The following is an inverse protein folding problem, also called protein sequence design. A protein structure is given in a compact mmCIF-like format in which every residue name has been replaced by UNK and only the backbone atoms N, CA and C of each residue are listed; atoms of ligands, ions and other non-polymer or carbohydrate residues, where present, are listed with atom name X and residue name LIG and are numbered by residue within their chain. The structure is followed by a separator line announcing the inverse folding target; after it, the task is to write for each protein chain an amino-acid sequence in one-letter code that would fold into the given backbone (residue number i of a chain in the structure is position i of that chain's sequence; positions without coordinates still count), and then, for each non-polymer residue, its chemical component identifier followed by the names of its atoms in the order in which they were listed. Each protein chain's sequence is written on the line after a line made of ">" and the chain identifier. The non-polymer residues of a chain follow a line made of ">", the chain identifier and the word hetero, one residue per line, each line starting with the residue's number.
data_IF_078763925081
#
_entry.id   IF_078763925081
#
_cell.length_a   1.000
_cell.length_b   1.000
_cell.length_c   1.000
_cell.angle_alpha   90.00
_cell.angle_beta   90.00
_cell.angle_gamma   90.00
#
_symmetry.space_group_name_H-M   'P 1'
#
loop_
_entity.id
_entity.type
_entity.pdbx_description
1 polymer ?
#
# COMPACT_ATOMS: atom_id res chain seq x y z
N UNK A 1 -10.31 -14.30 0.99
CA UNK A 1 -11.01 -13.65 0.01
C UNK A 1 -11.81 -12.54 1.01
N UNK A 2 -12.27 -12.57 2.07
CA UNK A 2 -12.85 -11.82 3.45
C UNK A 2 -11.44 -11.08 3.83
N UNK A 3 -10.28 -11.35 4.21
CA UNK A 3 -9.47 -10.90 5.34
C UNK A 3 -9.09 -9.76 4.61
N UNK A 4 -8.78 -9.64 3.29
CA UNK A 4 -8.66 -8.58 2.53
C UNK A 4 -9.49 -7.51 2.40
N UNK A 5 -10.59 -7.89 2.04
CA UNK A 5 -11.82 -7.27 2.15
C UNK A 5 -11.85 -5.81 4.40
N UNK A 6 -11.76 -7.15 5.03
CA UNK A 6 -11.95 -6.86 5.92
C UNK A 6 -10.64 -5.63 6.34
N UNK A 7 -9.52 -6.07 5.89
CA UNK A 7 -8.18 -4.78 5.95
C UNK A 7 -8.75 -3.64 5.34
N UNK A 8 -9.09 -3.77 3.98
CA UNK A 8 -9.86 -2.45 3.27
C UNK A 8 -11.10 -1.75 4.26
N UNK A 9 -12.08 -2.44 5.07
CA UNK A 9 -12.63 -1.57 5.86
C UNK A 9 -11.86 -1.12 7.16
N UNK A 10 -11.28 -1.95 7.40
CA UNK A 10 -9.92 -1.13 8.45
C UNK A 10 -9.33 0.23 8.08
N UNK A 11 -8.86 -0.01 7.41
CA UNK A 11 -8.27 0.99 6.61
C UNK A 11 -8.78 2.10 6.72
N UNK A 12 -10.27 2.04 5.61
CA UNK A 12 -10.96 3.43 5.51
C UNK A 12 -11.14 3.87 6.63
N UNK A 13 -11.68 2.73 7.84
CA UNK A 13 -12.27 3.49 9.00
C UNK A 13 -11.20 4.05 9.71
N UNK A 14 -9.76 4.14 9.40
CA UNK A 14 -9.13 4.49 9.96
C UNK A 14 -8.60 5.70 9.36
N UNK A 15 -8.31 6.09 8.09
CA UNK A 15 -8.39 7.22 7.19
C UNK A 15 -9.44 8.44 6.85
N UNK A 16 -10.78 7.60 7.56
CA UNK A 16 -11.94 8.77 7.74
C UNK A 16 -12.02 9.25 6.46
N UNK A 17 -12.45 7.96 5.76
CA UNK A 17 -12.59 8.78 4.24
C UNK A 17 -11.68 9.25 3.32
N UNK A 18 -10.59 9.59 4.05
CA UNK A 18 -9.71 10.82 3.18
C UNK A 18 -9.27 9.92 1.98
N UNK A 19 -8.20 10.86 0.60
CA UNK A 19 -7.66 10.01 0.12
C UNK A 19 -6.71 9.12 0.43
N UNK A 20 -7.12 7.79 -0.22
CA UNK A 20 -5.90 6.47 0.72
C UNK A 20 -4.87 6.20 -0.45
N UNK A 21 -5.24 7.03 -1.61
CA UNK A 21 -3.85 7.00 -2.17
C UNK A 21 -2.71 7.70 -1.59
N UNK A 22 -3.05 8.60 -0.70
CA UNK A 22 -1.55 9.37 -0.64
C UNK A 22 -1.21 8.68 1.10
N UNK A 23 -1.55 7.10 1.62
CA UNK A 23 -1.61 6.66 2.49
C UNK A 23 -0.59 5.59 2.86
N UNK A 24 0.21 5.38 3.46
CA UNK A 24 1.42 4.13 3.69
C UNK A 24 0.83 3.19 4.56
N UNK A 25 0.64 1.94 4.49
CA UNK A 25 -0.30 1.11 5.72
C UNK A 25 1.12 0.56 6.58
N UNK A 26 1.12 0.40 7.64
CA UNK A 26 2.09 -0.85 8.28
C UNK A 26 1.00 -1.82 8.67
N UNK A 27 0.84 -3.01 8.13
CA UNK A 27 -0.11 -3.89 8.87
C UNK A 27 0.59 -5.01 9.29
N UNK A 28 0.06 -5.29 10.33
CA UNK A 28 0.68 -6.80 11.28
C UNK A 28 -0.53 -7.55 10.87
N UNK A 29 -0.21 -8.64 10.98
CA UNK A 29 -1.43 -9.72 10.87
C UNK A 29 -0.28 -10.96 11.30
N UNK A 30 -1.10 -12.15 11.95
CA UNK A 30 -0.79 -13.85 12.24
C UNK A 30 0.72 -14.50 10.44
N UNK A 31 0.79 -15.12 11.06
CA UNK A 31 2.59 -15.48 10.19
C UNK A 31 1.46 -15.81 8.99
N UNK A 32 0.31 -16.67 9.09
CA UNK A 32 -0.62 -17.60 8.06
C UNK A 32 -1.21 -16.46 7.04
N UNK A 33 -1.76 -14.99 7.44
CA UNK A 33 -2.27 -14.39 6.85
C UNK A 33 -0.92 -13.18 6.36
N UNK A 34 -0.28 -13.23 6.81
CA UNK A 34 1.23 -12.50 6.11
C UNK A 34 1.46 -13.54 5.09
N UNK A 35 1.80 -14.79 4.67
CA UNK A 35 2.29 -15.61 4.34
C UNK A 35 1.25 -15.19 2.73
N UNK A 36 0.00 -15.44 2.62
CA UNK A 36 -0.46 -14.81 1.94
C UNK A 36 -0.42 -13.28 1.26
N UNK A 37 -0.67 -12.00 2.28
CA UNK A 37 -0.23 -10.70 1.89
C UNK A 37 0.53 -10.92 1.10
N UNK A 38 1.79 -11.57 1.27
CA UNK A 38 3.31 -11.42 0.90
C UNK A 38 3.56 -11.99 -0.18
N UNK A 39 2.59 -13.16 -1.14
CA UNK A 39 2.55 -13.27 -2.30
C UNK A 39 1.92 -11.56 -3.35
N UNK A 40 1.29 -11.10 -2.62
CA UNK A 40 0.83 -9.78 -3.17
C UNK A 40 1.01 -8.74 -2.81
N UNK A 41 2.38 -8.68 -1.89
CA UNK A 41 2.82 -7.38 -1.81
C UNK A 41 4.31 -7.60 -2.44
N UNK A 42 4.57 -8.54 -3.61
CA UNK A 42 5.86 -8.43 -3.98
C UNK A 42 6.08 -7.04 -4.90
N UNK A 43 7.01 -6.18 -4.62
CA UNK A 43 7.36 -4.99 -4.75
C UNK A 43 8.69 -4.86 -5.76
N UNK A 44 8.00 -4.27 -6.72
CA UNK A 44 9.07 -4.38 -8.23
C UNK A 44 10.37 -2.95 -8.13
N UNK A 45 9.77 -2.69 -6.93
CA UNK A 45 11.37 -1.92 -6.10
C UNK A 45 10.90 -0.25 -6.07
N UNK A 46 9.63 0.06 -6.45
CA UNK A 46 8.82 1.31 -6.89
C UNK A 46 7.56 1.92 -5.65
N UNK A 47 7.57 0.61 -4.69
CA UNK A 47 6.69 0.71 -3.92
C UNK A 47 5.12 0.90 -4.56
N UNK A 48 4.87 -0.08 -5.40
CA UNK A 48 3.86 -0.45 -6.20
C UNK A 48 3.93 -2.10 -6.04
N UNK A 49 3.17 -2.52 -5.67
CA UNK A 49 2.21 -3.82 -5.57
C UNK A 49 0.74 -4.11 -5.91
N UNK A 50 0.63 -5.65 -5.76
CA UNK A 50 -0.83 -6.00 -6.12
C UNK A 50 -1.99 -5.43 -4.94
N UNK A 51 -1.23 -5.50 -3.98
CA UNK A 51 -1.83 -5.53 -2.36
C UNK A 51 -2.19 -3.74 -2.58
N UNK A 52 -1.04 -2.91 -2.79
CA UNK A 52 -1.00 -1.41 -3.05
C UNK A 52 -2.50 -0.82 -3.62
N UNK A 53 -2.67 -1.56 -5.12
CA UNK A 53 -3.60 -1.51 -6.02
C UNK A 53 -4.95 -2.03 -5.22
N UNK A 54 -5.22 -2.60 -4.63
CA UNK A 54 -6.17 -3.31 -3.89
C UNK A 54 -6.52 -2.59 -2.90
N UNK A 55 -5.99 -2.60 -1.85
CA UNK A 55 -5.93 -1.35 -0.80
C UNK A 55 -6.26 0.18 -0.93
N UNK A 56 -5.75 0.16 -2.51
CA UNK A 56 -5.79 2.33 -2.84
C UNK A 56 -4.86 2.90 -2.06
N UNK A 57 -3.65 2.33 -1.98
CA UNK A 57 -2.25 2.96 -0.99
C UNK A 57 -1.57 3.54 -1.66
N UNK A 58 -0.66 4.11 -1.16
CA UNK A 58 0.79 4.61 -1.50
C UNK A 58 1.92 3.65 -1.86
N UNK A 59 1.48 2.75 -0.37
CA UNK A 59 2.39 2.10 0.22
C UNK A 59 2.34 0.78 0.77
N UNK A 60 2.42 -0.22 1.55
CA UNK A 60 2.20 -1.59 2.44
C UNK A 60 3.48 -2.15 2.73
N UNK A 61 3.19 -1.79 4.09
CA UNK A 61 4.36 -2.95 4.41
C UNK A 61 4.06 -4.00 5.78
N UNK A 62 4.35 -5.10 5.36
CA UNK A 62 3.71 -6.31 5.95
C UNK A 62 4.62 -6.28 7.53
N UNK A 63 4.06 -7.06 8.54
CA UNK A 63 4.77 -7.46 9.83
C UNK A 63 4.26 -8.57 10.25
N UNK A 64 4.82 -9.63 10.32
CA UNK A 64 4.38 -10.50 11.47
C UNK A 64 3.73 -10.15 13.11
N UNK A 65 2.77 -10.15 13.50
CA UNK A 65 2.08 -9.79 15.26
C UNK A 65 2.41 -11.09 15.76
N UNK A 66 3.63 -10.65 16.76
CA UNK A 66 3.29 -11.79 17.88
C UNK A 66 2.74 -11.91 18.78
N UNK A 67 1.32 -10.97 18.97
CA UNK A 67 0.22 -11.20 19.57
C UNK A 67 -1.07 -12.36 18.86
N UNK A 68 -0.91 -12.24 17.83
CA UNK A 68 -1.71 -12.71 16.68
C UNK A 68 -2.98 -11.65 16.39
N UNK A 69 -2.68 -10.32 17.12
CA UNK A 69 -3.99 -9.49 16.41
C UNK A 69 -3.41 -8.97 15.70
N UNK A 70 -4.36 -8.21 14.59
CA UNK A 70 -4.47 -7.46 13.48
C UNK A 70 -4.20 -5.90 14.10
N UNK A 71 -3.27 -5.52 13.28
CA UNK A 71 -3.04 -3.69 13.59
C UNK A 71 -2.97 -3.04 12.59
N UNK A 72 -3.40 -2.14 12.28
CA UNK A 72 -3.71 -1.28 10.82
C UNK A 72 -3.11 0.19 11.74
N UNK A 73 -1.72 0.73 11.26
CA UNK A 73 -1.18 1.85 11.30
C UNK A 73 -0.79 2.65 9.51
N UNK A 74 -1.70 3.50 9.89
CA UNK A 74 -1.69 4.67 8.40
C UNK A 74 -0.83 5.79 8.62
N UNK A 75 0.17 6.04 7.85
CA UNK A 75 0.54 7.94 8.16
C UNK A 75 0.87 8.14 6.24
N UNK A 76 1.13 9.55 6.56
CA UNK A 76 0.96 10.31 5.07
C UNK A 76 2.30 9.66 4.27
N UNK A 77 2.44 9.52 2.88
CA UNK A 77 3.22 9.53 2.24
C UNK A 77 3.62 10.75 2.05
N UNK A 78 5.39 11.23 1.82
CA UNK A 78 6.09 11.96 1.24
C UNK A 78 6.42 12.27 0.15
N UNK A 79 5.66 11.02 -0.75
CA UNK A 79 6.62 10.97 -1.61
C UNK A 79 5.04 11.80 -2.93
N UNK A 80 5.91 12.54 -3.90
CA UNK A 80 4.56 13.60 -5.35
C UNK A 80 3.44 12.39 -5.46
N UNK A 81 2.66 13.10 -6.52
CA UNK A 81 1.55 12.22 -7.01
C UNK A 81 2.10 12.44 -8.35
N UNK A 82 2.45 10.72 -8.84
CA UNK A 82 2.45 10.66 -10.41
C UNK A 82 1.12 11.56 -10.91
N UNK A 83 1.57 12.03 -11.99
CA UNK A 83 0.02 12.81 -13.11
C UNK A 83 0.17 11.92 -14.26
N UNK A 84 0.49 10.83 -14.60
CA UNK A 84 -0.06 9.77 -15.12
C UNK A 84 -0.91 8.63 -14.10
N UNK A 85 -0.44 7.89 -13.66
CA UNK A 85 -1.39 7.06 -13.03
C UNK A 85 -1.71 7.21 -11.69
N UNK A 86 -1.66 9.11 -11.44
CA UNK A 86 -2.10 9.52 -9.99
C UNK A 86 -2.03 8.87 -8.74
N UNK A 87 -0.97 7.67 -8.85
CA UNK A 87 -0.42 7.06 -7.23
C UNK A 87 0.28 8.28 -6.99
N UNK A 88 0.21 8.28 -5.24
CA UNK A 88 1.28 8.92 -4.74
C UNK A 88 2.76 8.17 -4.18
N UNK A 89 3.80 8.13 -5.85
CA UNK A 89 4.57 7.46 -5.66
C UNK A 89 5.97 7.79 -6.58
N UNK A 90 5.57 9.39 -6.88
CA UNK A 90 6.61 9.73 -7.91
C UNK A 90 8.03 9.78 -7.69
N UNK A 91 8.83 9.40 -8.37
CA UNK A 91 10.09 9.91 -8.17
C UNK A 91 10.46 10.95 -7.67
N UNK A 92 11.58 11.04 -6.64
CA UNK A 92 11.95 12.74 -6.60
C UNK A 92 12.65 13.07 -7.53
N UNK A 93 12.01 14.51 -7.74
CA UNK A 93 12.63 15.85 -9.07
C UNK A 93 12.01 15.22 -10.06
N UNK A 94 10.93 14.24 -9.97
CA UNK A 94 10.05 13.55 -11.54
C UNK A 94 8.41 14.05 -11.15
N UNK A 95 7.88 14.07 -11.79
CA UNK A 95 6.18 14.12 -12.07
C UNK A 95 5.45 12.72 -12.50
N UNK A 96 6.59 12.07 -12.39
CA UNK A 96 6.40 10.49 -12.80
C UNK A 96 6.76 9.44 -11.76
N UNK A 97 5.78 8.33 -11.58
CA UNK A 97 6.57 6.94 -10.84
C UNK A 97 7.55 6.32 -11.84
N UNK A 98 8.38 5.13 -11.47
CA UNK A 98 9.39 4.44 -12.06
C UNK A 98 8.08 3.56 -12.97
N UNK A 99 7.49 3.03 -12.66
CA UNK A 99 6.18 2.35 -13.39
C UNK A 99 5.57 3.28 -14.59
N UNK A 100 5.53 4.35 -14.72
CA UNK A 100 5.12 4.94 -15.98
C UNK A 100 6.40 5.77 -16.65
N UNK A 101 7.54 5.43 -15.87
CA UNK A 101 8.24 5.95 -16.66
C UNK A 101 9.01 4.49 -17.64
N UNK A 102 9.20 3.50 -16.99
CA UNK A 102 9.18 2.36 -17.59
C UNK A 102 8.19 2.28 -19.06
N UNK A 103 6.99 2.57 -19.36
CA UNK A 103 6.57 2.45 -19.92
C UNK A 103 6.28 3.51 -21.23
N UNK A 104 7.28 4.49 -21.00
CA UNK A 104 7.93 5.75 -21.92
C UNK A 104 9.18 4.95 -22.92
N UNK A 105 10.05 4.17 -22.26
CA UNK A 105 11.09 3.54 -23.16
C UNK A 105 10.73 1.76 -23.70
#
# INVERSE_FOLDING_TARGET
>A
MDAILDIKRGVCATAKNENLKKFKLILRVDSNLYEELNKLNVNDGVNDSVLCEVLELSDVSLEVSDSGKREIMLSQTKRGQCMRCRKYNAIDNSDKCLRCEKVLV
#
